data_IF_205851127092
#
_entry.id   IF_205851127092
#
_cell.length_a   1.000
_cell.length_b   1.000
_cell.length_c   1.000
_cell.angle_alpha   90.00
_cell.angle_beta   90.00
_cell.angle_gamma   90.00
#
_symmetry.space_group_name_H-M   'P 1'
#
loop_
_entity.id
_entity.type
_entity.pdbx_description
1 polymer ?
#
# COMPACT_ATOMS: atom_id res chain seq x y z
N UNK A 1 40.25 -1.75 -2.11
CA UNK A 1 39.00 -2.22 -0.80
C UNK A 1 38.70 -2.00 0.30
N UNK A 2 37.40 -1.10 -0.07
CA UNK A 2 37.26 -0.49 1.29
C UNK A 2 36.66 -0.95 2.57
N UNK A 3 37.45 -0.96 3.41
CA UNK A 3 37.15 -1.50 5.02
C UNK A 3 36.10 -1.46 5.64
N UNK A 4 34.50 -1.47 4.94
CA UNK A 4 33.90 -0.85 5.74
C UNK A 4 33.72 -1.21 7.26
N UNK A 5 33.52 -0.23 8.31
CA UNK A 5 33.79 0.05 9.39
C UNK A 5 33.19 -0.93 10.56
N UNK A 6 33.30 -1.30 10.70
CA UNK A 6 33.22 -2.85 11.50
C UNK A 6 32.53 -2.28 13.33
N UNK A 7 31.98 -1.31 13.35
CA UNK A 7 31.34 -0.64 14.63
C UNK A 7 30.47 -1.94 15.33
N UNK A 8 31.28 -2.64 16.38
CA UNK A 8 30.01 -3.28 17.03
C UNK A 8 29.51 -2.73 18.36
N UNK A 9 28.36 -2.87 18.53
CA UNK A 9 27.54 -2.37 20.25
C UNK A 9 27.51 -3.29 21.04
N UNK A 10 28.29 -3.36 21.98
CA UNK A 10 28.02 -3.92 23.20
C UNK A 10 26.84 -3.39 24.19
N UNK A 11 25.64 -3.79 24.98
CA UNK A 11 24.74 -3.43 26.01
C UNK A 11 25.87 -3.55 27.05
N UNK A 12 25.90 -2.33 28.01
CA UNK A 12 26.52 -2.38 29.07
C UNK A 12 25.41 -3.10 29.89
N UNK A 13 25.57 -3.45 31.37
CA UNK A 13 24.87 -4.19 32.49
C UNK A 13 24.27 -2.90 33.30
N UNK A 14 22.79 -3.03 33.45
CA UNK A 14 21.93 -2.16 33.98
C UNK A 14 22.53 -1.54 35.45
N UNK A 15 22.78 -0.30 35.47
CA UNK A 15 23.55 0.36 36.72
C UNK A 15 22.07 0.44 37.57
N UNK A 16 22.69 0.08 38.94
CA UNK A 16 21.51 -0.03 39.86
C UNK A 16 21.14 0.70 40.83
N UNK A 17 21.31 2.13 40.16
CA UNK A 17 20.28 3.01 40.51
C UNK A 17 19.23 3.23 39.69
N UNK A 18 18.99 2.87 38.06
CA UNK A 18 18.14 2.15 37.20
C UNK A 18 17.24 1.48 37.39
N UNK A 19 18.00 0.73 37.94
CA UNK A 19 16.86 -1.00 38.10
C UNK A 19 16.31 -0.15 39.40
N UNK A 20 16.67 0.04 40.40
CA UNK A 20 15.62 0.51 42.12
C UNK A 20 14.73 1.85 41.47
N UNK A 21 15.10 2.97 40.16
CA UNK A 21 13.98 3.52 39.87
C UNK A 21 12.86 3.13 38.64
N UNK A 22 13.14 2.38 38.45
CA UNK A 22 12.33 1.88 37.44
C UNK A 22 11.25 0.84 37.99
N UNK A 23 11.90 0.08 39.37
CA UNK A 23 10.74 -0.55 40.01
C UNK A 23 9.93 0.21 40.75
N UNK A 24 10.57 1.98 41.22
CA UNK A 24 9.64 2.35 42.37
C UNK A 24 9.13 3.25 41.37
N UNK A 25 8.69 3.52 40.22
CA UNK A 25 8.05 3.84 39.28
C UNK A 25 7.14 3.15 38.39
N UNK A 26 7.61 1.65 38.40
CA UNK A 26 6.19 0.73 37.96
C UNK A 26 7.10 0.62 36.14
N UNK A 27 7.74 1.58 36.31
CA UNK A 27 8.38 0.97 34.59
C UNK A 27 8.53 -0.19 33.85
N UNK A 28 7.57 -0.62 32.77
CA UNK A 28 7.39 -1.74 31.95
C UNK A 28 8.11 -1.33 30.68
N UNK A 29 8.96 -2.23 30.01
CA UNK A 29 9.63 -2.28 28.88
C UNK A 29 9.13 -2.13 28.00
N UNK A 30 8.53 -0.89 27.31
CA UNK A 30 8.25 -1.17 26.06
C UNK A 30 8.62 -1.56 24.52
N UNK A 31 7.64 -1.87 23.46
CA UNK A 31 7.92 -2.58 22.47
C UNK A 31 9.46 -2.21 22.14
N UNK A 32 10.20 -3.28 21.83
CA UNK A 32 11.65 -3.13 21.64
C UNK A 32 11.88 -2.97 20.05
N UNK A 33 12.87 -2.16 19.56
CA UNK A 33 13.46 -2.37 18.41
C UNK A 33 12.91 -4.03 17.69
N UNK A 34 13.03 -5.07 18.54
CA UNK A 34 12.90 -6.57 17.82
C UNK A 34 11.54 -6.14 17.54
N UNK A 35 10.69 -5.87 18.28
CA UNK A 35 8.77 -6.20 17.88
C UNK A 35 9.13 -5.25 16.54
N UNK A 36 9.72 -4.21 15.67
CA UNK A 36 9.67 -3.93 14.40
C UNK A 36 10.09 -5.05 13.58
N UNK A 37 10.75 -6.15 13.63
CA UNK A 37 11.23 -6.75 12.77
C UNK A 37 10.17 -8.30 12.95
N UNK A 38 9.57 -8.73 14.06
CA UNK A 38 8.58 -9.60 14.11
C UNK A 38 7.30 -8.96 12.94
N UNK A 39 6.85 -10.19 11.91
CA UNK A 39 6.08 -10.67 11.27
C UNK A 39 5.08 -10.30 11.78
N UNK A 40 4.44 -8.93 11.36
CA UNK A 40 2.96 -8.87 11.86
C UNK A 40 1.92 -9.57 11.56
N UNK A 41 0.70 -10.20 11.86
CA UNK A 41 -0.21 -10.98 11.01
C UNK A 41 -0.48 -10.25 9.70
N UNK A 42 -0.39 -11.38 8.54
CA UNK A 42 -1.01 -11.12 7.31
C UNK A 42 -2.30 -9.90 7.86
N UNK A 43 -3.07 -8.60 7.34
CA UNK A 43 -3.74 -7.97 7.69
C UNK A 43 -5.03 -9.20 7.15
N UNK A 44 -5.94 -9.25 7.45
CA UNK A 44 -6.95 -9.82 7.22
C UNK A 44 -7.28 -9.52 5.87
N UNK A 45 -7.48 -10.46 4.59
CA UNK A 45 -7.68 -9.85 3.15
C UNK A 45 -9.06 -9.34 2.87
N UNK A 46 -9.68 -9.25 4.16
CA UNK A 46 -11.08 -9.39 4.59
C UNK A 46 -11.28 -7.21 5.01
N UNK A 47 -10.07 -6.76 5.08
CA UNK A 47 -10.50 -5.46 5.22
C UNK A 47 -11.38 -4.96 3.82
N UNK A 48 -12.55 -5.23 4.41
CA UNK A 48 -13.65 -4.96 3.45
C UNK A 48 -13.20 -2.92 3.03
N UNK A 49 -12.49 -2.69 3.10
CA UNK A 49 -11.65 -1.37 2.93
C UNK A 49 -11.41 -1.14 1.27
N UNK A 50 -11.35 -2.57 0.41
CA UNK A 50 -11.14 -2.54 -0.73
C UNK A 50 -12.84 -1.88 -1.39
N UNK A 51 -13.41 -2.05 -0.94
CA UNK A 51 -15.01 -1.47 -1.73
C UNK A 51 -15.22 0.09 -2.09
N UNK A 52 -14.39 0.50 -2.94
CA UNK A 52 -14.75 1.82 -3.95
C UNK A 52 -16.01 2.36 -3.67
N UNK A 53 -16.27 3.15 -2.60
CA UNK A 53 -17.53 3.47 -2.41
C UNK A 53 -17.86 4.90 -3.60
N UNK A 54 -19.47 4.44 -3.93
CA UNK A 54 -20.16 5.23 -4.84
C UNK A 54 -19.55 6.68 -4.50
N UNK A 55 -19.29 7.48 -3.55
CA UNK A 55 -18.76 8.64 -2.65
C UNK A 55 -17.29 8.98 -3.24
N UNK A 56 -16.71 7.48 -3.17
CA UNK A 56 -15.12 7.59 -3.64
C UNK A 56 -15.01 7.67 -5.38
N UNK A 57 -15.86 7.66 -6.28
CA UNK A 57 -16.09 8.03 -7.58
C UNK A 57 -15.88 9.05 -8.10
N UNK A 58 -14.93 9.14 -9.33
CA UNK A 58 -14.09 10.47 -9.73
C UNK A 58 -15.53 11.38 -10.23
N UNK A 59 -15.55 12.18 -10.27
CA UNK A 59 -16.69 13.09 -11.23
C UNK A 59 -16.45 13.26 -12.45
N UNK A 60 -17.42 12.78 -13.46
CA UNK A 60 -17.52 12.89 -14.76
C UNK A 60 -17.69 13.75 -15.33
N UNK A 61 -17.15 15.10 -15.79
CA UNK A 61 -17.67 16.29 -16.04
C UNK A 61 -17.73 16.07 -18.04
N UNK A 62 -18.80 16.53 -18.74
CA UNK A 62 -19.53 16.74 -19.41
C UNK A 62 -18.74 17.48 -20.62
N UNK A 63 -17.81 18.24 -21.42
CA UNK A 63 -17.59 19.15 -22.35
C UNK A 63 -17.99 19.24 -23.12
N UNK A 64 -17.83 18.24 -24.35
CA UNK A 64 -18.45 18.27 -25.63
C UNK A 64 -19.60 16.97 -26.36
N UNK A 65 -20.11 17.30 -27.18
CA UNK A 65 -21.04 16.83 -27.64
C UNK A 65 -20.41 15.20 -28.26
N UNK A 66 -19.98 14.39 -27.45
CA UNK A 66 -19.09 12.84 -27.46
C UNK A 66 -18.40 12.13 -26.27
N UNK A 67 -18.00 13.50 -24.97
CA UNK A 67 -17.75 12.25 -23.64
C UNK A 67 -18.38 12.02 -23.16
N UNK A 68 -18.02 10.55 -23.10
CA UNK A 68 -19.06 9.53 -22.16
C UNK A 68 -19.60 9.68 -21.09
N UNK A 69 -20.82 10.41 -20.71
CA UNK A 69 -21.59 10.50 -19.51
C UNK A 69 -21.16 9.17 -18.38
N UNK A 70 -21.63 9.36 -16.93
CA UNK A 70 -21.44 8.66 -15.49
C UNK A 70 -22.06 7.25 -16.40
N UNK A 71 -23.32 7.30 -16.49
CA UNK A 71 -23.78 6.03 -16.52
C UNK A 71 -23.70 5.08 -18.09
N UNK A 72 -22.92 5.51 -19.09
CA UNK A 72 -22.04 4.85 -20.33
C UNK A 72 -21.25 4.30 -19.76
N UNK A 73 -19.71 4.99 -18.54
CA UNK A 73 -18.84 4.69 -18.11
C UNK A 73 -18.81 3.49 -17.16
N UNK A 74 -19.82 3.80 -16.49
CA UNK A 74 -20.19 2.62 -15.33
C UNK A 74 -20.31 1.32 -15.86
N UNK A 75 -21.57 1.01 -17.19
CA UNK A 75 -21.93 0.00 -18.01
C UNK A 75 -20.07 -0.52 -18.43
N UNK A 76 -19.30 0.52 -19.17
CA UNK A 76 -18.39 -0.03 -19.67
C UNK A 76 -17.54 -0.65 -18.45
N UNK A 77 -17.07 0.07 -17.79
CA UNK A 77 -16.42 -0.53 -16.35
C UNK A 77 -16.87 -1.82 -15.65
N UNK A 78 -18.18 -2.50 -15.75
CA UNK A 78 -18.86 -3.45 -15.49
C UNK A 78 -18.02 -4.45 -16.51
N UNK A 79 -18.78 -4.50 -17.89
CA UNK A 79 -18.01 -5.14 -18.47
C UNK A 79 -16.69 -5.57 -18.89
N UNK A 80 -15.68 -4.53 -18.98
CA UNK A 80 -14.47 -4.62 -18.40
C UNK A 80 -14.08 -5.48 -17.36
N UNK A 81 -14.67 -5.64 -16.14
CA UNK A 81 -14.85 -6.18 -15.54
C UNK A 81 -14.76 -7.68 -15.42
N UNK A 82 -15.85 -7.75 -16.14
CA UNK A 82 -16.47 -9.24 -16.57
C UNK A 82 -15.67 -9.82 -17.38
N UNK A 83 -15.38 -9.37 -18.22
CA UNK A 83 -14.58 -10.00 -19.35
C UNK A 83 -13.09 -10.10 -18.76
N UNK A 84 -12.40 -9.06 -18.17
CA UNK A 84 -11.12 -9.81 -17.27
C UNK A 84 -11.05 -10.52 -16.47
N UNK A 85 -12.26 -10.85 -15.63
CA UNK A 85 -12.74 -12.07 -14.86
C UNK A 85 -12.91 -13.07 -15.80
N UNK A 86 -13.32 -13.24 -16.80
CA UNK A 86 -13.66 -14.75 -17.97
C UNK A 86 -12.29 -14.97 -18.56
N UNK A 87 -11.54 -13.77 -18.82
CA UNK A 87 -9.70 -14.11 -19.06
C UNK A 87 -9.07 -13.74 -18.20
N UNK A 88 -8.28 -15.17 -18.13
CA UNK A 88 -6.92 -15.41 -17.16
C UNK A 88 -5.99 -14.74 -17.13
N UNK A 89 -5.78 -13.35 -17.60
CA UNK A 89 -4.47 -12.79 -18.15
C UNK A 89 -4.83 -11.13 -17.56
N UNK A 90 -4.36 -11.03 -16.08
CA UNK A 90 -5.03 -9.83 -15.77
C UNK A 90 -3.78 -8.69 -15.98
N UNK A 91 -2.66 -8.99 -16.09
CA UNK A 91 -1.32 -8.12 -15.83
C UNK A 91 -0.49 -7.77 -17.08
N UNK A 92 -0.46 -8.59 -18.55
CA UNK A 92 0.12 -8.17 -19.30
C UNK A 92 -0.72 -7.12 -20.19
N UNK A 93 -2.18 -7.16 -20.31
CA UNK A 93 -2.66 -6.10 -21.17
C UNK A 93 -2.70 -5.15 -20.89
N UNK A 94 -2.69 -4.32 -19.41
CA UNK A 94 -3.37 -2.90 -18.75
C UNK A 94 -1.84 -2.24 -18.86
N UNK A 95 -0.27 -2.85 -19.00
CA UNK A 95 0.65 -1.84 -19.10
C UNK A 95 0.85 -1.78 -20.44
N UNK A 96 1.00 -2.55 -21.77
CA UNK A 96 0.39 -2.53 -23.16
C UNK A 96 -0.66 -1.58 -23.35
N UNK A 97 -1.86 -0.91 -22.85
CA UNK A 97 -2.47 0.46 -23.05
C UNK A 97 -2.45 1.23 -22.66
N UNK A 98 -1.69 1.52 -21.51
CA UNK A 98 -1.17 2.42 -20.88
C UNK A 98 0.09 2.98 -21.44
N UNK A 99 0.62 2.26 -22.02
CA UNK A 99 2.26 2.16 -23.30
C UNK A 99 1.46 2.89 -25.26
N UNK A 100 0.40 2.65 -24.71
CA UNK A 100 -0.03 2.97 -26.10
C UNK A 100 -0.89 4.65 -26.27
N UNK A 101 -1.52 4.80 -25.08
CA UNK A 101 -2.08 6.05 -24.64
C UNK A 101 -0.61 7.35 -24.52
N UNK A 102 0.31 7.14 -24.07
CA UNK A 102 1.40 7.44 -23.85
C UNK A 102 2.57 7.67 -25.13
N UNK A 103 2.03 6.83 -26.13
CA UNK A 103 2.45 7.15 -27.42
C UNK A 103 2.00 8.61 -28.15
N UNK A 104 0.40 8.20 -27.97
CA UNK A 104 -0.14 8.72 -28.71
C UNK A 104 -0.20 10.40 -28.05
N UNK A 105 0.72 10.75 -27.38
CA UNK A 105 0.95 11.86 -27.03
C UNK A 105 2.00 12.72 -26.92
N UNK A 106 2.38 12.18 -27.65
CA UNK A 106 4.27 12.53 -27.88
C UNK A 106 4.67 12.08 -29.39
N UNK A 107 3.61 13.23 -30.45
CA UNK A 107 4.47 13.77 -31.74
C UNK A 107 3.45 15.10 -32.36
#
# INVERSE_FOLDING_TARGET
MSKRNQVSYVRPAEPAFLSRFKRQVGYREGPTVETKREQLPLADSDSENGSDNEDEQPQVVTLKKGDLTAEEAMKIKQQIKEALKSSGQGEFQTTNFLLHIAKARGS
#
